data_IF_847581683608
#
_entry.id   IF_847581683608
#
_cell.length_a   1.000
_cell.length_b   1.000
_cell.length_c   1.000
_cell.angle_alpha   90.00
_cell.angle_beta   90.00
_cell.angle_gamma   90.00
#
_symmetry.space_group_name_H-M   'P 1'
#
loop_
_entity.id
_entity.type
_entity.pdbx_description
1 polymer ?
#
# COMPACT_ATOMS: atom_id res chain seq x y z
N UNK A 1 -5.33 -8.34 -29.81
CA UNK A 1 -4.74 -8.19 -28.33
C UNK A 1 -5.51 -7.61 -27.75
N UNK A 2 -6.36 -8.28 -26.51
CA UNK A 2 -7.79 -7.48 -25.80
C UNK A 2 -6.70 -6.96 -24.54
N UNK A 3 -7.40 -6.08 -23.99
CA UNK A 3 -6.41 -5.43 -22.55
C UNK A 3 -6.15 -6.12 -21.51
N UNK A 4 -6.83 -7.17 -21.65
CA UNK A 4 -6.43 -8.81 -20.36
C UNK A 4 -5.30 -9.15 -20.91
N UNK A 5 -5.10 -9.38 -22.21
CA UNK A 5 -3.87 -9.69 -22.17
C UNK A 5 -2.46 -8.82 -22.27
N UNK A 6 -2.58 -7.53 -22.39
CA UNK A 6 -1.83 -6.29 -21.64
C UNK A 6 -1.50 -6.64 -20.44
N UNK A 7 -2.58 -6.53 -19.77
CA UNK A 7 -2.43 -6.92 -18.33
C UNK A 7 -1.57 -8.11 -17.63
N UNK A 8 -2.07 -9.08 -18.44
CA UNK A 8 -1.33 -10.63 -18.34
C UNK A 8 0.05 -10.48 -18.05
N UNK A 9 0.25 -9.51 -19.66
CA UNK A 9 1.83 -9.38 -20.21
C UNK A 9 2.53 -8.44 -18.99
N UNK A 10 1.87 -7.73 -18.31
CA UNK A 10 2.17 -6.31 -17.44
C UNK A 10 2.54 -7.41 -16.03
N UNK A 11 1.72 -8.36 -15.62
CA UNK A 11 1.68 -8.98 -14.50
C UNK A 11 3.10 -10.01 -14.83
N UNK A 12 3.62 -10.50 -15.56
CA UNK A 12 4.53 -11.32 -15.99
C UNK A 12 6.01 -10.49 -15.71
N UNK A 13 5.55 -9.44 -16.28
CA UNK A 13 6.86 -8.23 -16.12
C UNK A 13 7.09 -7.90 -15.22
N UNK A 14 6.21 -7.55 -14.33
CA UNK A 14 5.97 -7.22 -12.86
C UNK A 14 7.03 -8.19 -12.04
N UNK A 15 6.35 -9.67 -12.34
CA UNK A 15 6.99 -10.90 -11.67
C UNK A 15 8.42 -10.70 -11.59
N UNK A 16 8.90 -10.71 -13.03
CA UNK A 16 10.10 -10.74 -13.85
C UNK A 16 10.90 -9.75 -13.43
N UNK A 17 10.57 -8.51 -12.73
CA UNK A 17 11.37 -7.23 -12.19
C UNK A 17 12.27 -7.50 -10.75
N UNK A 18 13.33 -6.72 -10.74
CA UNK A 18 14.44 -7.07 -10.13
C UNK A 18 13.61 -6.65 -8.86
N UNK A 19 12.49 -5.32 -8.40
CA UNK A 19 11.80 -5.29 -7.06
C UNK A 19 11.29 -6.11 -6.58
N UNK A 20 10.56 -7.11 -7.77
CA UNK A 20 9.54 -8.40 -7.16
C UNK A 20 10.83 -9.31 -6.63
N UNK A 21 11.67 -9.71 -7.79
CA UNK A 21 12.49 -11.00 -6.99
C UNK A 21 13.37 -10.30 -5.29
N UNK A 22 13.81 -9.32 -5.59
CA UNK A 22 14.17 -8.57 -4.38
C UNK A 22 13.38 -9.01 -2.90
N UNK A 23 12.12 -8.48 -3.44
CA UNK A 23 10.94 -8.55 -2.27
C UNK A 23 10.83 -10.28 -1.58
N UNK A 24 10.80 -10.79 -2.98
CA UNK A 24 10.85 -12.28 -2.44
C UNK A 24 11.46 -12.92 -1.92
N UNK A 25 12.74 -12.82 -2.40
CA UNK A 25 14.32 -13.28 -1.22
C UNK A 25 14.58 -12.73 -0.20
N UNK A 26 13.77 -11.74 0.02
CA UNK A 26 14.14 -10.91 1.56
C UNK A 26 11.95 -11.42 2.28
N UNK A 27 11.16 -12.10 1.96
CA UNK A 27 10.22 -12.34 2.18
C UNK A 27 10.82 -13.38 2.68
N UNK A 28 11.64 -14.51 1.81
CA UNK A 28 11.68 -15.85 2.44
C UNK A 28 12.85 -15.67 3.87
N UNK A 29 14.06 -14.87 3.46
CA UNK A 29 14.95 -14.95 4.79
C UNK A 29 14.02 -14.00 5.88
N UNK A 30 12.84 -13.81 6.07
CA UNK A 30 12.33 -12.66 7.22
C UNK A 30 11.54 -14.28 7.80
N UNK A 31 10.79 -14.82 6.67
CA UNK A 31 9.90 -16.07 6.86
C UNK A 31 10.48 -17.38 7.58
N UNK A 32 12.00 -17.49 7.32
CA UNK A 32 12.73 -18.53 8.11
C UNK A 32 12.97 -17.73 9.29
N UNK A 33 13.50 -16.75 9.88
CA UNK A 33 12.91 -16.02 11.33
C UNK A 33 11.93 -16.38 11.85
N UNK A 34 11.93 -17.22 12.69
CA UNK A 34 10.64 -17.05 13.79
C UNK A 34 10.40 -15.66 14.91
N UNK A 35 11.48 -15.44 14.98
CA UNK A 35 11.25 -13.42 15.62
C UNK A 35 10.95 -12.38 14.45
N UNK A 36 12.26 -12.64 13.37
CA UNK A 36 11.47 -11.96 12.40
C UNK A 36 9.91 -11.77 12.23
N UNK A 37 9.25 -12.82 11.51
CA UNK A 37 7.88 -13.25 11.17
C UNK A 37 6.94 -12.94 12.23
N UNK A 38 7.29 -13.05 13.95
CA UNK A 38 6.43 -12.19 14.66
C UNK A 38 6.26 -11.13 14.74
N UNK A 39 7.54 -10.73 14.68
CA UNK A 39 7.52 -8.74 14.42
C UNK A 39 6.68 -8.30 13.45
N UNK A 40 6.96 -9.02 11.88
CA UNK A 40 6.05 -8.06 10.95
C UNK A 40 4.39 -8.37 11.47
N UNK A 41 4.10 -9.83 11.41
CA UNK A 41 2.65 -9.94 12.13
C UNK A 41 2.07 -8.66 12.97
N UNK A 42 2.90 -8.33 14.03
CA UNK A 42 2.77 -7.73 15.05
C UNK A 42 2.56 -6.38 14.27
N UNK A 43 3.40 -6.03 13.38
CA UNK A 43 3.26 -4.96 12.90
C UNK A 43 2.41 -4.30 11.82
N UNK A 44 1.64 -5.30 11.03
CA UNK A 44 0.93 -5.22 10.37
C UNK A 44 -0.78 -5.27 10.98
N UNK A 45 -0.87 -6.12 12.12
CA UNK A 45 -1.60 -5.78 12.88
C UNK A 45 -2.06 -4.53 13.30
N UNK A 46 -0.53 -3.91 13.61
CA UNK A 46 -0.96 -2.27 14.46
C UNK A 46 -1.15 -1.97 13.23
N UNK A 47 -0.89 -1.87 11.92
CA UNK A 47 -1.29 -0.88 10.94
C UNK A 47 -2.66 -1.09 10.48
N UNK A 48 -3.39 -2.19 10.00
CA UNK A 48 -4.30 -2.52 10.50
C UNK A 48 -5.45 -1.76 11.29
N UNK A 49 -4.87 -2.17 12.67
CA UNK A 49 -5.74 -0.97 13.77
C UNK A 49 -5.82 0.47 13.60
N UNK A 50 -4.76 1.01 13.32
CA UNK A 50 -3.88 2.53 13.06
C UNK A 50 -5.41 2.73 11.98
N UNK A 51 -5.39 2.32 10.45
CA UNK A 51 -6.14 2.54 9.79
C UNK A 51 -7.37 2.47 9.56
N UNK A 52 -8.08 1.30 10.53
CA UNK A 52 -9.33 1.39 10.98
C UNK A 52 -10.04 2.52 12.04
N UNK A 53 -8.84 2.81 13.11
CA UNK A 53 -9.08 4.30 13.80
C UNK A 53 -9.04 5.09 12.88
N UNK A 54 -8.26 5.02 11.91
CA UNK A 54 -8.43 6.64 11.77
C UNK A 54 -9.60 7.04 10.79
N UNK A 55 -10.35 6.07 9.91
CA UNK A 55 -11.57 5.44 9.13
C UNK A 55 -12.55 5.74 9.97
N UNK A 56 -12.93 4.78 11.25
CA UNK A 56 -13.57 5.49 12.27
C UNK A 56 -13.80 7.18 12.64
N UNK A 57 -12.01 8.41 12.34
CA UNK A 57 -12.28 9.43 12.97
C UNK A 57 -11.93 9.12 14.56
N UNK A 58 -11.74 8.07 14.78
CA UNK A 58 -11.07 8.10 16.41
C UNK A 58 -9.30 8.42 16.24
N UNK A 59 -9.23 8.89 17.55
CA UNK A 59 -7.47 9.84 17.79
C UNK A 59 -6.89 8.12 18.03
N UNK A 60 -5.17 8.60 17.53
CA UNK A 60 -4.61 7.58 17.79
C UNK A 60 -4.29 7.65 19.13
N UNK A 61 -4.25 6.67 20.02
CA UNK A 61 -4.03 6.29 21.68
C UNK A 61 -2.53 6.55 21.46
N UNK A 62 -2.38 6.84 23.13
CA UNK A 62 -0.66 6.97 23.06
C UNK A 62 -0.06 5.53 23.48
N UNK A 63 -1.21 4.19 23.60
CA UNK A 63 -0.12 3.20 23.71
C UNK A 63 -0.16 2.70 21.77
N UNK A 64 -0.93 3.09 21.34
CA UNK A 64 -0.48 2.49 19.42
C UNK A 64 0.84 3.61 18.95
N UNK A 65 1.26 4.53 19.54
CA UNK A 65 2.01 5.52 19.52
C UNK A 65 3.57 4.67 20.06
N UNK A 66 3.35 4.16 21.36
CA UNK A 66 4.28 3.60 21.67
C UNK A 66 4.90 2.59 21.38
N UNK A 67 3.77 1.56 21.11
CA UNK A 67 3.58 0.25 20.03
C UNK A 67 4.56 0.51 18.77
N UNK A 68 4.24 1.81 17.81
CA UNK A 68 4.57 2.10 16.60
C UNK A 68 6.27 2.39 16.83
N UNK A 69 7.00 3.14 18.13
CA UNK A 69 7.73 3.51 18.09
C UNK A 69 8.65 2.44 18.80
N UNK A 70 8.16 1.51 19.63
CA UNK A 70 9.24 -0.23 19.46
C UNK A 70 9.37 -1.07 18.31
N UNK A 71 8.02 -0.95 17.75
CA UNK A 71 8.56 -1.62 16.46
C UNK A 71 9.57 -1.06 15.58
N UNK A 72 9.57 0.37 15.27
CA UNK A 72 10.47 0.95 14.19
C UNK A 72 11.76 0.85 15.26
N UNK A 73 12.02 0.72 16.40
CA UNK A 73 13.38 0.15 16.90
C UNK A 73 13.75 -0.92 16.88
N UNK A 74 12.89 -1.98 17.10
CA UNK A 74 12.93 -3.66 16.61
C UNK A 74 13.44 -3.66 15.14
N UNK A 75 12.79 -2.63 14.29
CA UNK A 75 13.19 -2.84 12.93
C UNK A 75 14.10 -2.52 12.40
N UNK A 76 14.80 -1.45 13.66
CA UNK A 76 16.31 -0.71 13.08
C UNK A 76 17.08 -1.70 13.67
N UNK A 77 17.07 -2.40 14.76
CA UNK A 77 18.12 -3.69 15.46
C UNK A 77 18.04 -4.97 14.07
N UNK A 78 16.71 -5.55 13.63
CA UNK A 78 16.37 -6.53 12.88
C UNK A 78 16.58 -6.02 11.16
N UNK A 79 18.01 -5.51 10.73
CA UNK A 79 18.42 -5.34 9.42
C UNK A 79 17.51 -6.15 8.49
N UNK A 80 16.88 -7.23 8.61
CA UNK A 80 16.14 -8.06 7.61
C UNK A 80 14.97 -7.98 7.42
N UNK A 81 14.30 -7.56 8.33
CA UNK A 81 13.36 -6.82 8.56
C UNK A 81 12.51 -5.30 7.77
N UNK A 82 13.92 -4.79 8.23
CA UNK A 82 14.35 -3.15 7.53
C UNK A 82 14.40 -3.27 5.94
N UNK A 83 15.26 -4.25 5.37
CA UNK A 83 15.29 -4.77 4.18
C UNK A 83 14.04 -5.37 4.06
N UNK A 84 13.37 -6.04 4.30
CA UNK A 84 11.97 -6.26 3.79
C UNK A 84 11.22 -5.66 3.33
N UNK A 85 11.41 -4.25 4.47
CA UNK A 85 9.69 -3.37 4.63
C UNK A 85 10.23 -2.06 3.30
N UNK A 86 12.04 -2.00 3.35
CA UNK A 86 12.52 -1.09 2.21
C UNK A 86 11.95 -1.66 1.13
N UNK A 87 12.02 -3.11 0.73
CA UNK A 87 11.65 -3.86 -0.72
C UNK A 87 10.12 -3.28 -1.06
N UNK A 88 9.56 -3.90 -0.03
CA UNK A 88 7.80 -4.05 -0.51
C UNK A 88 7.20 -2.62 -0.54
N UNK A 89 8.31 -1.30 0.18
CA UNK A 89 7.38 -0.10 -0.22
C UNK A 89 8.03 0.26 -1.19
N UNK A 90 9.15 -0.53 -2.38
CA UNK A 90 9.57 0.05 -3.44
C UNK A 90 8.64 -0.35 -4.24
N UNK A 91 8.48 -1.82 -4.23
CA UNK A 91 7.48 -2.36 -4.72
C UNK A 91 5.85 -2.17 -4.93
N UNK A 92 5.22 -1.59 -3.68
CA UNK A 92 3.82 -1.59 -3.52
C UNK A 92 4.30 0.34 -4.49
N UNK A 93 5.37 1.33 -4.25
CA UNK A 93 5.88 2.56 -5.22
C UNK A 93 5.27 2.14 -6.51
N UNK A 94 6.47 1.29 -7.32
CA UNK A 94 6.20 0.90 -8.02
C UNK A 94 4.89 0.38 -9.12
N UNK A 95 3.90 -0.14 -8.09
CA UNK A 95 2.56 -0.78 -8.59
C UNK A 95 1.82 0.67 -8.47
N UNK A 96 1.89 1.17 -7.48
CA UNK A 96 0.90 2.59 -7.66
C UNK A 96 1.40 3.44 -8.87
N UNK A 97 2.59 3.56 -9.37
CA UNK A 97 2.65 4.80 -10.32
C UNK A 97 2.70 3.81 -11.63
N UNK A 98 2.68 2.45 -11.73
CA UNK A 98 2.49 1.88 -12.86
C UNK A 98 0.16 1.86 -13.15
N UNK A 99 -0.28 1.88 -11.70
CA UNK A 99 -1.69 2.31 -11.67
C UNK A 99 -1.93 3.60 -12.58
N UNK A 100 -1.31 4.54 -12.02
CA UNK A 100 -1.38 6.10 -12.48
C UNK A 100 -1.12 6.12 -13.79
N UNK A 101 -0.38 4.90 -14.25
CA UNK A 101 -0.03 5.71 -16.04
C UNK A 101 -1.03 4.96 -16.33
N UNK A 102 -1.54 3.74 -15.94
CA UNK A 102 -2.47 2.97 -16.49
C UNK A 102 -3.73 3.56 -16.45
N UNK A 103 -4.28 4.68 -15.65
CA UNK A 103 -5.59 4.93 -15.34
C UNK A 103 -5.36 7.28 -15.72
N UNK A 104 -4.03 7.34 -15.66
CA UNK A 104 -3.99 8.85 -16.38
C UNK A 104 -4.81 9.07 -17.12
N UNK A 105 -5.03 8.77 -18.33
CA UNK A 105 -5.75 9.24 -19.44
C UNK A 105 -7.19 8.64 -19.45
N UNK A 106 -7.30 7.91 -18.60
CA UNK A 106 -9.03 7.30 -18.72
C UNK A 106 -10.00 8.13 -17.70
N UNK A 107 -10.66 8.55 -18.82
CA UNK A 107 -12.15 9.01 -17.99
C UNK A 107 -13.01 8.49 -17.47
N UNK A 108 -12.88 8.11 -16.67
CA UNK A 108 -13.85 6.68 -15.83
C UNK A 108 -14.73 7.63 -14.55
N UNK A 109 -15.87 7.38 -15.01
CA UNK A 109 -16.42 8.58 -14.17
C UNK A 109 -17.39 9.99 -14.91
N UNK A 110 -18.63 10.41 -14.18
CA UNK A 110 -18.95 11.72 -14.46
C UNK A 110 -17.54 12.75 -13.97
N UNK A 111 -17.37 13.74 -15.47
CA UNK A 111 -16.52 14.70 -14.78
C UNK A 111 -16.48 15.37 -13.40
N UNK A 112 -15.70 15.58 -12.98
CA UNK A 112 -16.33 16.44 -11.19
C UNK A 112 -16.52 17.77 -11.93
N UNK A 113 -16.53 18.62 -12.82
CA UNK A 113 -16.98 19.60 -13.24
C UNK A 113 -18.81 19.33 -13.65
N UNK A 114 -19.04 17.88 -14.26
CA UNK A 114 -20.66 17.98 -14.31
C UNK A 114 -21.16 17.12 -12.83
N UNK A 115 -20.27 16.78 -12.03
CA UNK A 115 -21.32 16.61 -10.53
C UNK A 115 -21.09 18.20 -9.91
N UNK A 116 -20.54 18.82 -10.31
CA UNK A 116 -20.40 20.03 -9.49
C UNK A 116 -21.70 21.03 -9.94
N UNK A 117 -21.84 21.12 -11.26
CA UNK A 117 -22.61 21.82 -12.07
C UNK A 117 -23.79 21.03 -11.81
N UNK A 118 -24.50 19.88 -11.93
CA UNK A 118 -25.47 19.15 -11.37
C UNK A 118 -26.09 19.50 -9.89
N UNK A 119 -25.38 19.80 -8.58
CA UNK A 119 -25.23 20.18 -7.44
C UNK A 119 -25.81 21.55 -6.90
N UNK A 120 -25.70 22.23 -8.20
CA UNK A 120 -25.53 23.66 -8.43
C UNK A 120 -27.13 24.22 -8.35
N UNK A 121 -27.27 23.63 -9.78
CA UNK A 121 -28.71 23.46 -10.31
C UNK A 121 -30.09 22.76 -9.47
N UNK A 122 -29.39 21.91 -8.56
CA UNK A 122 -30.40 21.28 -7.44
C UNK A 122 -30.55 22.20 -6.39
N UNK A 123 -29.55 22.83 -6.19
CA UNK A 123 -29.82 23.95 -4.85
C UNK A 123 -30.47 25.67 -5.52
N UNK A 124 -30.30 25.43 -6.95
CA UNK A 124 -30.67 27.24 -7.33
C UNK A 124 -32.57 26.79 -7.57
N UNK A 125 -32.83 25.35 -7.60
CA UNK A 125 -34.33 24.91 -7.49
C UNK A 125 -35.08 24.90 -6.20
N UNK A 126 -34.53 24.62 -5.03
CA UNK A 126 -35.00 24.76 -3.84
C UNK A 126 -35.18 26.69 -3.20
#
# INVERSE_FOLDING_TARGET
>A
MSVYDHARRLQRKLKDSKEYQNYQELREKVMEKSGSKKMLIDYQNLMMKLQNKRIAGEELAEEDKEKLQNLQNLIEINSNVKKYLEAEYQLSKMINDIQKIVFSELEIGIAEEELEAETEEENSEK
#
